data_IF_901617223843
#
_entry.id   IF_901617223843
#
_cell.length_a   1.000
_cell.length_b   1.000
_cell.length_c   1.000
_cell.angle_alpha   90.00
_cell.angle_beta   90.00
_cell.angle_gamma   90.00
#
_symmetry.space_group_name_H-M   'P 1'
#
loop_
_entity.id
_entity.type
_entity.pdbx_description
1 polymer ?
#
# COMPACT_ATOMS: atom_id res chain seq x y z
N UNK A 1 -11.70 11.56 -4.28
CA UNK A 1 -11.05 10.19 -5.15
C UNK A 1 -11.82 10.23 -5.86
N UNK A 2 -13.59 10.90 -5.58
CA UNK A 2 -14.34 10.54 -6.89
C UNK A 2 -13.55 11.25 -8.19
N UNK A 3 -13.18 12.49 -8.09
CA UNK A 3 -12.81 12.87 -9.11
C UNK A 3 -11.60 12.77 -10.11
N UNK A 4 -11.17 11.91 -9.36
CA UNK A 4 -9.67 11.69 -9.98
C UNK A 4 -9.75 10.82 -10.65
N UNK A 5 -10.92 10.37 -10.87
CA UNK A 5 -10.89 9.10 -12.25
C UNK A 5 -12.26 9.75 -13.49
N UNK A 6 -11.34 9.58 -14.40
CA UNK A 6 -11.91 9.99 -15.93
C UNK A 6 -13.94 9.21 -16.07
N UNK A 7 -14.86 9.78 -16.22
CA UNK A 7 -16.13 9.31 -16.46
C UNK A 7 -16.95 9.50 -17.92
N UNK A 8 -17.11 8.59 -17.84
CA UNK A 8 -18.23 8.72 -19.35
C UNK A 8 -19.33 9.42 -19.16
N UNK A 9 -20.27 9.51 -20.01
CA UNK A 9 -21.59 10.66 -19.99
C UNK A 9 -22.57 10.23 -19.49
N UNK A 10 -22.70 8.63 -18.94
CA UNK A 10 -23.44 8.11 -17.44
C UNK A 10 -22.31 8.25 -16.22
N UNK A 11 -21.72 8.91 -16.25
CA UNK A 11 -20.68 8.75 -15.12
C UNK A 11 -20.01 7.91 -14.42
N UNK A 12 -19.85 6.47 -15.39
CA UNK A 12 -19.32 5.13 -14.96
C UNK A 12 -17.61 5.50 -15.25
N UNK A 13 -16.86 4.86 -14.59
CA UNK A 13 -15.37 4.77 -14.88
C UNK A 13 -14.81 3.53 -15.17
N UNK A 14 -13.90 3.29 -16.34
CA UNK A 14 -13.22 2.25 -16.74
C UNK A 14 -12.38 1.42 -15.32
N UNK A 15 -12.52 1.57 -14.18
CA UNK A 15 -11.68 1.07 -13.18
C UNK A 15 -12.68 0.35 -12.26
N UNK A 16 -12.20 -0.24 -11.63
CA UNK A 16 -12.97 -1.13 -10.31
C UNK A 16 -11.94 -1.85 -9.61
N UNK A 17 -12.43 -3.12 -8.80
CA UNK A 17 -11.52 -3.44 -7.93
C UNK A 17 -12.34 -4.76 -7.72
N UNK A 18 -11.21 -6.00 -7.46
CA UNK A 18 -11.64 -7.43 -7.51
C UNK A 18 -10.97 -8.15 -6.15
N UNK A 19 -12.04 -8.40 -5.14
CA UNK A 19 -11.26 -9.49 -4.54
C UNK A 19 -10.90 -10.93 -5.31
N UNK A 20 -9.67 -11.17 -4.65
CA UNK A 20 -8.85 -12.81 -4.84
C UNK A 20 -8.76 -13.68 -3.63
N UNK A 21 -8.73 -14.34 -4.38
CA UNK A 21 -8.40 -15.68 -2.79
C UNK A 21 -7.96 -17.21 -4.02
N UNK A 22 -6.63 -16.79 -3.53
CA UNK A 22 -5.81 -17.45 -3.70
C UNK A 22 -5.88 -19.00 -4.21
N UNK A 23 -6.14 -19.70 -2.82
CA UNK A 23 -6.35 -20.90 -2.01
C UNK A 23 -7.47 -21.59 -2.80
N UNK A 24 -8.63 -20.46 -3.91
CA UNK A 24 -9.68 -21.44 -4.86
C UNK A 24 -8.95 -21.58 -6.22
N UNK A 25 -8.03 -21.52 -6.46
CA UNK A 25 -7.08 -21.07 -7.34
C UNK A 25 -6.47 -22.99 -7.21
N UNK A 26 -5.39 -23.21 -6.73
CA UNK A 26 -4.75 -24.26 -6.32
C UNK A 26 -4.40 -23.95 -4.59
N UNK A 27 -4.28 -25.58 -4.06
CA UNK A 27 -3.70 -25.50 -2.42
C UNK A 27 -1.96 -25.10 -2.53
N UNK A 28 -1.85 -24.56 -3.64
CA UNK A 28 0.03 -24.14 -4.24
C UNK A 28 -0.34 -23.19 -3.99
N UNK A 29 -1.08 -22.41 -5.33
CA UNK A 29 -1.15 -21.25 -5.23
C UNK A 29 -1.17 -20.34 -4.19
N UNK A 30 0.18 -19.25 -4.25
CA UNK A 30 0.22 -18.31 -2.87
C UNK A 30 0.38 -17.07 -3.13
N UNK A 31 0.77 -15.92 -2.41
CA UNK A 31 0.72 -14.86 -2.53
C UNK A 31 1.67 -14.24 -3.62
N UNK A 32 2.54 -15.05 -3.78
CA UNK A 32 3.85 -14.66 -4.75
C UNK A 32 3.65 -15.11 -5.94
N UNK A 33 2.68 -16.09 -6.13
CA UNK A 33 2.06 -16.38 -7.61
C UNK A 33 0.81 -15.45 -8.20
N UNK A 34 0.22 -14.98 -7.17
CA UNK A 34 -0.45 -13.99 -7.24
C UNK A 34 0.00 -12.73 -7.56
N UNK A 35 1.07 -11.77 -6.70
CA UNK A 35 1.84 -10.95 -7.26
C UNK A 35 2.38 -10.96 -8.93
N UNK A 36 3.09 -12.24 -9.54
CA UNK A 36 3.41 -12.49 -10.16
C UNK A 36 2.45 -12.45 -11.92
N UNK A 37 1.82 -12.90 -11.30
CA UNK A 37 0.54 -13.32 -12.64
C UNK A 37 0.03 -11.88 -12.81
N UNK A 38 -0.22 -10.76 -11.73
CA UNK A 38 -1.03 -9.38 -11.72
C UNK A 38 0.28 -8.54 -12.22
N UNK A 39 1.16 -9.17 -12.23
CA UNK A 39 2.69 -8.24 -12.45
C UNK A 39 2.83 -8.54 -13.93
N UNK A 40 2.96 -9.36 -14.59
CA UNK A 40 2.46 -9.91 -15.74
C UNK A 40 1.56 -9.72 -16.65
N UNK A 41 0.33 -9.40 -15.96
CA UNK A 41 -0.84 -8.90 -17.04
C UNK A 41 -0.48 -7.43 -16.77
N UNK A 42 0.06 -6.77 -15.99
CA UNK A 42 0.29 -5.56 -16.63
C UNK A 42 1.45 -4.71 -17.04
N UNK A 43 2.26 -5.73 -17.31
CA UNK A 43 3.45 -5.80 -18.46
C UNK A 43 3.09 -6.11 -19.36
N UNK A 44 2.22 -7.10 -19.77
CA UNK A 44 2.15 -7.38 -21.01
C UNK A 44 0.56 -6.55 -21.76
N UNK A 45 -0.04 -5.88 -20.91
CA UNK A 45 -1.27 -4.89 -21.74
C UNK A 45 -0.54 -3.74 -21.31
N UNK A 46 -0.10 -3.51 -20.89
CA UNK A 46 0.33 -1.98 -19.92
C UNK A 46 -0.94 -1.16 -19.30
N UNK A 47 -1.62 -2.35 -18.95
CA UNK A 47 -3.33 -2.14 -17.97
C UNK A 47 -2.71 -1.91 -16.71
N UNK A 48 -3.10 -0.86 -16.05
CA UNK A 48 -3.31 -0.37 -14.45
C UNK A 48 -3.87 -2.06 -13.62
N UNK A 49 -3.07 -2.55 -13.39
CA UNK A 49 -3.81 -3.70 -12.56
C UNK A 49 -2.20 -3.74 -11.52
N UNK A 50 -2.49 -3.87 -9.76
CA UNK A 50 -2.12 -3.85 -8.80
C UNK A 50 -3.19 -4.37 -7.79
N UNK A 51 -2.33 -5.52 -6.92
CA UNK A 51 -2.72 -5.76 -5.66
C UNK A 51 -2.47 -4.62 -4.41
N UNK A 52 -3.86 -4.07 -4.07
CA UNK A 52 -4.37 -3.05 -2.99
C UNK A 52 -4.40 -3.35 -1.61
N UNK A 53 -4.90 -4.83 -1.21
CA UNK A 53 -5.22 -5.17 -0.07
C UNK A 53 -4.31 -6.38 -0.11
N UNK A 54 -3.87 -6.44 1.41
CA UNK A 54 -3.31 -7.65 1.64
C UNK A 54 -3.73 -8.05 2.90
N UNK A 55 -4.72 -8.68 2.87
CA UNK A 55 -6.06 -8.95 3.89
C UNK A 55 -5.43 -9.83 4.62
N UNK A 56 -5.50 -11.17 4.38
CA UNK A 56 -5.62 -12.59 4.28
C UNK A 56 -4.40 -13.56 4.08
N UNK A 57 -3.37 -13.86 4.17
CA UNK A 57 -2.76 -14.75 4.01
C UNK A 57 -3.10 -15.71 2.94
N UNK A 58 -2.98 -15.92 2.06
CA UNK A 58 -3.07 -16.85 0.79
C UNK A 58 -4.88 -17.12 0.65
N UNK A 59 -5.69 -16.07 1.20
CA UNK A 59 -7.17 -16.08 1.41
C UNK A 59 -7.76 -15.11 0.38
N UNK A 60 -7.41 -13.65 0.82
CA UNK A 60 -8.10 -12.75 -0.05
C UNK A 60 -7.03 -11.27 0.14
N UNK A 61 -7.21 -11.45 -0.85
CA UNK A 61 -6.73 -10.05 -1.24
C UNK A 61 -7.54 -9.19 -2.33
N UNK A 62 -7.33 -8.33 -2.54
CA UNK A 62 -7.95 -7.05 -3.82
C UNK A 62 -7.33 -6.80 -4.66
N UNK A 63 -7.84 -6.70 -5.65
CA UNK A 63 -6.63 -6.16 -7.40
C UNK A 63 -7.31 -5.23 -7.41
N UNK A 64 -6.94 -3.88 -7.85
CA UNK A 64 -7.65 -2.83 -8.64
C UNK A 64 -6.71 -2.84 -9.61
N UNK A 65 -7.92 -2.11 -10.86
CA UNK A 65 -7.05 -1.82 -12.30
C UNK A 65 -8.33 -1.67 -12.62
N UNK A 66 -7.64 -1.23 -14.44
CA UNK A 66 -8.65 -0.88 -15.86
C UNK A 66 -9.37 -2.31 -15.39
N UNK A 67 -10.81 -2.13 -16.28
CA UNK A 67 -11.99 -3.21 -16.05
C UNK A 67 -10.98 -4.25 -16.84
N UNK A 68 -10.43 -3.86 -18.19
CA UNK A 68 -10.31 -5.05 -19.02
C UNK A 68 -9.17 -6.15 -18.44
N UNK A 69 -7.98 -5.20 -17.18
CA UNK A 69 -7.07 -5.79 -16.06
C UNK A 69 -7.58 -6.76 -15.44
N UNK A 70 -8.50 -6.63 -14.72
CA UNK A 70 -9.35 -7.24 -13.68
C UNK A 70 -10.24 -8.69 -14.31
N UNK A 71 -10.81 -8.45 -15.73
CA UNK A 71 -11.55 -9.31 -16.65
C UNK A 71 -10.58 -10.59 -17.52
N UNK A 72 -9.12 -9.77 -17.94
CA UNK A 72 -7.90 -10.68 -17.63
C UNK A 72 -7.25 -11.53 -16.76
N UNK A 73 -7.16 -10.93 -16.05
CA UNK A 73 -7.22 -11.59 -14.62
C UNK A 73 -7.56 -12.52 -13.92
N UNK A 74 -9.11 -12.84 -14.06
CA UNK A 74 -10.68 -13.41 -13.54
C UNK A 74 -10.14 -14.48 -15.05
N UNK A 75 -9.96 -14.41 -16.11
CA UNK A 75 -9.55 -15.14 -17.20
C UNK A 75 -8.31 -16.01 -17.06
N UNK A 76 -7.23 -15.57 -16.51
CA UNK A 76 -5.92 -16.14 -16.54
C UNK A 76 -6.47 -16.90 -15.14
N UNK A 77 -7.10 -16.43 -14.21
CA UNK A 77 -7.03 -17.20 -12.47
C UNK A 77 -8.09 -18.46 -13.23
N UNK A 78 -8.94 -18.47 -13.90
CA UNK A 78 -9.82 -19.42 -13.77
C UNK A 78 -9.08 -20.69 -15.31
N UNK A 79 -8.27 -20.13 -15.89
CA UNK A 79 -7.29 -21.23 -16.76
C UNK A 79 -6.57 -21.78 -16.15
N UNK A 80 -5.96 -21.75 -15.39
CA UNK A 80 -4.77 -21.81 -14.47
C UNK A 80 -5.49 -23.32 -13.65
N UNK A 81 -6.85 -22.59 -12.88
CA UNK A 81 -7.57 -23.35 -12.27
C UNK A 81 -7.85 -24.45 -12.60
N UNK A 82 -8.19 -24.39 -14.56
CA UNK A 82 -9.18 -25.88 -15.04
C UNK A 82 -8.23 -26.37 -15.19
N UNK A 83 -6.98 -26.03 -15.72
CA UNK A 83 -5.93 -26.57 -16.70
C UNK A 83 -5.55 -27.11 -15.56
N UNK A 84 -5.81 -27.22 -13.90
CA UNK A 84 -4.62 -27.84 -12.76
C UNK A 84 -3.15 -27.79 -12.80
N UNK A 85 -2.47 -26.83 -13.60
CA UNK A 85 -1.34 -26.04 -13.49
C UNK A 85 -0.67 -25.68 -11.80
N UNK A 86 0.46 -26.88 -11.62
CA UNK A 86 0.46 -26.98 -10.33
C UNK A 86 1.55 -26.06 -10.76
N UNK A 87 1.84 -24.60 -10.38
CA UNK A 87 2.63 -23.90 -10.42
C UNK A 87 4.14 -24.04 -9.41
N UNK A 88 4.06 -25.27 -8.93
CA UNK A 88 4.89 -25.71 -8.05
C UNK A 88 6.16 -26.52 -9.36
N UNK A 89 6.04 -26.91 -9.91
CA UNK A 89 6.44 -27.54 -11.27
C UNK A 89 7.24 -26.49 -12.05
N UNK A 90 6.81 -25.50 -12.36
CA UNK A 90 7.54 -24.47 -12.73
C UNK A 90 8.83 -23.74 -11.94
N UNK A 91 9.41 -24.38 -11.17
CA UNK A 91 10.07 -23.67 -10.55
C UNK A 91 11.60 -24.12 -11.53
N UNK A 92 11.36 -25.49 -11.89
CA UNK A 92 12.73 -26.18 -13.05
C UNK A 92 12.76 -25.24 -14.05
N UNK A 93 12.04 -24.85 -14.63
CA UNK A 93 11.94 -24.38 -15.62
C UNK A 93 11.12 -23.07 -16.48
N UNK A 94 11.25 -21.88 -15.61
CA UNK A 94 10.85 -20.12 -15.75
C UNK A 94 10.78 -20.04 -16.76
N UNK A 95 11.75 -19.96 -17.83
CA UNK A 95 11.47 -19.17 -18.85
C UNK A 95 10.81 -20.15 -20.24
N UNK A 96 10.51 -21.56 -20.43
CA UNK A 96 9.17 -21.79 -20.46
C UNK A 96 8.33 -21.88 -20.07
N UNK A 97 7.48 -21.53 -18.84
CA UNK A 97 6.67 -21.33 -18.02
C UNK A 97 6.22 -20.12 -18.26
N UNK A 98 7.32 -18.70 -18.44
CA UNK A 98 6.82 -17.55 -18.83
C UNK A 98 6.16 -17.22 -19.96
N UNK A 99 7.01 -18.27 -20.93
CA UNK A 99 6.08 -17.93 -22.53
C UNK A 99 5.20 -18.93 -22.64
N UNK A 100 4.77 -19.76 -21.87
CA UNK A 100 2.89 -20.42 -21.95
C UNK A 100 2.45 -19.49 -20.97
N UNK A 101 2.33 -18.67 -19.95
CA UNK A 101 1.61 -17.88 -18.87
C UNK A 101 1.60 -16.56 -20.11
N UNK A 102 2.59 -15.87 -20.89
CA UNK A 102 2.17 -14.93 -21.68
C UNK A 102 1.39 -15.34 -22.82
N UNK A 103 1.42 -16.19 -23.53
CA UNK A 103 0.23 -16.94 -24.48
C UNK A 103 -1.28 -16.74 -23.64
N UNK A 104 -0.76 -17.53 -22.62
CA UNK A 104 -2.70 -17.20 -21.91
C UNK A 104 -2.65 -15.83 -21.61
N UNK A 105 -2.01 -15.08 -21.13
CA UNK A 105 -2.47 -13.99 -20.54
C UNK A 105 -2.59 -13.26 -21.84
N UNK A 106 -2.20 -12.96 -22.90
CA UNK A 106 -2.75 -12.71 -24.44
C UNK A 106 -3.92 -12.52 -25.04
N UNK A 107 -3.91 -14.33 -24.56
CA UNK A 107 -5.64 -15.19 -25.13
C UNK A 107 -6.98 -14.49 -24.18
N UNK A 108 -5.98 -14.58 -22.71
CA UNK A 108 -7.53 -13.65 -21.99
C UNK A 108 -8.06 -12.23 -22.59
N UNK A 109 -6.79 -11.31 -22.81
CA UNK A 109 -6.73 -10.00 -23.18
C UNK A 109 -7.67 -9.92 -24.35
N UNK A 110 -7.53 -10.56 -25.29
CA UNK A 110 -8.06 -10.73 -26.32
C UNK A 110 -9.86 -10.90 -26.50
N UNK A 111 -9.84 -11.73 -25.79
CA UNK A 111 -11.27 -12.07 -25.80
C UNK A 111 -11.68 -10.70 -24.16
N UNK A 112 -11.02 -10.48 -23.85
CA UNK A 112 -11.43 -9.14 -22.59
C UNK A 112 -12.07 -8.14 -23.91
N UNK A 113 -10.67 -7.93 -24.71
CA UNK A 113 -11.15 -6.68 -25.57
C UNK A 113 -12.42 -7.47 -26.74
N UNK A 114 -12.65 -8.44 -26.99
CA UNK A 114 -13.70 -8.50 -27.85
C UNK A 114 -14.86 -8.38 -27.15
N UNK A 115 -14.89 -8.34 -25.74
CA UNK A 115 -16.17 -8.25 -24.91
C UNK A 115 -17.35 -6.48 -25.47
N UNK A 116 -18.27 -6.67 -25.68
CA UNK A 116 -19.22 -5.49 -25.44
C UNK A 116 -18.57 -4.48 -24.54
N UNK A 117 -18.79 -3.37 -24.83
CA UNK A 117 -18.38 -2.45 -23.96
C UNK A 117 -19.75 -1.62 -23.53
N UNK A 118 -20.19 -1.05 -22.43
CA UNK A 118 -19.40 -0.80 -20.96
C UNK A 118 -18.69 -2.24 -21.03
N UNK A 119 -17.73 -2.66 -20.49
CA UNK A 119 -17.49 -3.87 -19.75
C UNK A 119 -17.92 -4.52 -18.14
N UNK A 120 -18.54 -5.08 -18.31
CA UNK A 120 -19.21 -5.50 -16.99
C UNK A 120 -18.02 -6.90 -16.41
N UNK A 121 -17.68 -6.33 -15.32
CA UNK A 121 -16.70 -7.87 -14.39
C UNK A 121 -18.11 -9.06 -13.73
N UNK A 122 -17.53 -9.94 -14.03
CA UNK A 122 -18.79 -11.30 -13.39
C UNK A 122 -17.19 -12.12 -12.87
N UNK A 123 -18.31 -12.71 -11.96
CA UNK A 123 -17.09 -13.74 -10.75
C UNK A 123 -16.60 -14.83 -11.29
N UNK A 124 -15.24 -14.83 -11.42
CA UNK A 124 -14.52 -16.48 -11.47
C UNK A 124 -14.51 -17.08 -10.36
N UNK A 125 -13.95 -18.44 -10.43
CA UNK A 125 -13.70 -19.76 -9.53
C UNK A 125 -12.78 -18.91 -7.94
N UNK A 126 -12.04 -17.68 -8.51
CA UNK A 126 -11.47 -16.93 -7.24
C UNK A 126 -11.03 -15.53 -7.23
N UNK A 127 -12.23 -15.05 -8.06
CA UNK A 127 -12.20 -13.44 -8.94
C UNK A 127 -13.54 -13.20 -8.11
N UNK A 128 -13.43 -12.34 -7.53
CA UNK A 128 -14.92 -11.50 -6.71
C UNK A 128 -14.91 -9.73 -6.98
N UNK A 129 -15.34 -9.33 -8.03
CA UNK A 129 -16.11 -7.93 -8.16
C UNK A 129 -16.74 -7.40 -7.13
N UNK A 130 -15.45 -6.33 -6.79
CA UNK A 130 -16.46 -5.22 -5.94
C UNK A 130 -17.70 -4.71 -6.43
N UNK A 131 -18.84 -4.68 -6.58
CA UNK A 131 -20.13 -4.15 -7.06
C UNK A 131 -19.81 -2.40 -6.04
N UNK A 132 -20.27 -1.39 -6.98
CA UNK A 132 -20.49 -0.44 -6.80
C UNK A 132 -18.84 0.55 -6.75
N UNK A 133 -17.90 0.12 -6.81
CA UNK A 133 -16.53 0.56 -6.31
C UNK A 133 -16.37 0.99 -7.86
N UNK A 134 -16.12 1.90 -8.64
CA UNK A 134 -15.25 2.47 -9.54
C UNK A 134 -14.03 3.26 -9.63
N UNK A 135 -13.73 3.42 -8.34
CA UNK A 135 -11.94 3.92 -8.07
C UNK A 135 -10.78 3.40 -7.55
N UNK A 136 -9.76 2.89 -8.57
CA UNK A 136 -8.18 1.82 -8.08
C UNK A 136 -8.11 2.04 -6.70
N UNK A 137 -8.63 3.23 -5.34
CA UNK A 137 -7.32 3.46 -4.39
C UNK A 137 -7.04 2.54 -3.56
N UNK A 138 -5.98 3.39 -3.28
CA UNK A 138 -4.59 2.49 -2.69
C UNK A 138 -3.31 2.26 -3.93
N UNK A 139 -4.23 2.18 -5.06
CA UNK A 139 -3.02 2.50 -6.84
C UNK A 139 -2.17 3.35 -6.89
N UNK A 140 -1.44 3.11 -7.61
CA UNK A 140 -0.15 4.27 -8.07
C UNK A 140 -1.12 4.67 -9.07
N UNK A 141 -2.35 4.77 -9.53
CA UNK A 141 -2.93 5.64 -10.21
C UNK A 141 -3.68 7.06 -9.07
N UNK A 142 -3.95 6.97 -8.02
CA UNK A 142 -4.26 7.90 -7.37
C UNK A 142 -2.86 9.20 -6.86
N UNK A 143 -1.70 8.64 -7.20
CA UNK A 143 -0.48 9.50 -6.72
C UNK A 143 -0.67 10.62 -7.45
N UNK A 144 -0.92 10.95 -8.45
CA UNK A 144 -0.73 12.42 -8.71
C UNK A 144 -1.96 13.51 -7.98
N UNK A 145 -2.85 12.91 -7.52
CA UNK A 145 -3.67 13.26 -6.41
C UNK A 145 -3.67 13.44 -4.82
N UNK A 146 -2.22 13.20 -4.51
CA UNK A 146 -1.69 12.96 -3.11
C UNK A 146 -1.36 14.26 -2.87
N UNK A 147 -0.60 15.17 -3.71
CA UNK A 147 0.15 16.63 -3.53
C UNK A 147 -0.97 17.66 -3.19
N UNK A 148 -2.56 17.80 -3.88
CA UNK A 148 -3.28 18.71 -3.21
C UNK A 148 -4.09 17.93 -1.93
N UNK A 149 -3.84 16.61 -1.58
CA UNK A 149 -4.01 15.98 -0.50
C UNK A 149 -3.51 16.57 0.78
N UNK A 150 -2.41 15.89 0.59
CA UNK A 150 -1.09 16.69 1.85
C UNK A 150 -1.44 18.19 2.70
N UNK A 151 -1.41 18.88 1.14
CA UNK A 151 -1.92 20.08 1.71
C UNK A 151 -3.11 20.83 2.20
N UNK A 152 -4.08 19.88 1.99
CA UNK A 152 -5.46 19.90 2.86
C UNK A 152 -5.15 19.55 4.32
N UNK A 153 -4.15 18.43 4.36
CA UNK A 153 -4.08 17.67 5.93
C UNK A 153 -3.63 18.68 6.61
N UNK A 154 -2.34 19.93 6.21
CA UNK A 154 -1.57 20.23 6.62
C UNK A 154 -2.39 21.72 6.69
N UNK A 155 -3.38 21.99 6.62
CA UNK A 155 -4.43 23.21 6.97
C UNK A 155 -5.27 22.59 7.97
N UNK A 156 -5.76 21.13 8.06
CA UNK A 156 -7.06 20.25 9.14
C UNK A 156 -6.20 19.99 9.94
N UNK A 157 -5.04 19.27 10.29
CA UNK A 157 -4.46 18.69 10.99
C UNK A 157 -3.15 19.91 11.81
N UNK A 158 -3.58 20.63 13.03
CA UNK A 158 -3.05 21.08 13.90
C UNK A 158 -1.97 21.01 14.63
N UNK A 159 -0.25 21.07 14.64
CA UNK A 159 0.86 20.49 14.76
C UNK A 159 0.75 20.66 16.54
N UNK A 160 0.09 21.33 16.68
CA UNK A 160 -0.19 21.56 18.71
C UNK A 160 -1.02 20.45 19.01
N UNK A 161 -2.02 19.56 18.61
CA UNK A 161 -3.07 18.67 18.83
C UNK A 161 -2.54 17.37 18.62
N UNK A 162 -1.33 17.65 18.16
CA UNK A 162 -0.92 15.88 17.90
C UNK A 162 0.29 15.67 19.15
N UNK A 163 0.02 14.61 19.91
CA UNK A 163 0.72 14.12 20.58
C UNK A 163 1.25 12.68 20.51
N UNK A 164 2.80 12.76 19.90
CA UNK A 164 3.61 11.27 19.64
C UNK A 164 3.40 9.97 20.24
N UNK A 165 3.22 10.55 21.82
CA UNK A 165 3.20 9.59 22.78
C UNK A 165 2.18 8.86 22.62
N UNK A 166 0.76 9.08 21.87
CA UNK A 166 -0.22 8.53 21.97
C UNK A 166 0.01 7.38 20.57
N UNK A 167 1.17 7.78 19.39
CA UNK A 167 0.99 7.64 18.43
C UNK A 167 2.13 6.42 18.38
N UNK A 168 3.23 6.27 19.09
CA UNK A 168 4.60 5.71 18.62
C UNK A 168 4.43 4.42 19.94
N UNK A 169 4.72 3.33 19.32
CA UNK A 169 4.50 1.69 19.34
C UNK A 169 3.22 1.88 19.78
N UNK A 170 2.02 2.16 19.24
CA UNK A 170 0.50 2.25 19.57
C UNK A 170 0.06 1.86 18.03
N UNK A 171 0.22 3.16 17.44
CA UNK A 171 -0.10 3.05 15.86
C UNK A 171 0.17 2.34 14.76
N UNK A 172 -0.77 1.67 14.43
CA UNK A 172 -0.04 0.95 12.72
C UNK A 172 -0.50 1.37 11.46
N UNK A 173 0.33 1.95 10.81
CA UNK A 173 0.40 2.53 9.88
C UNK A 173 0.22 1.41 8.35
N UNK A 174 -0.97 1.65 7.85
CA UNK A 174 -1.03 0.86 6.44
C UNK A 174 -0.30 0.70 5.50
N UNK A 175 0.56 1.47 5.39
CA UNK A 175 1.55 2.20 4.49
C UNK A 175 3.03 1.19 4.98
N UNK A 176 3.39 0.92 5.85
CA UNK A 176 4.62 0.77 6.42
C UNK A 176 4.20 -0.76 7.26
N UNK A 177 3.09 -1.15 7.68
CA UNK A 177 2.67 -2.60 8.75
C UNK A 177 3.35 -2.48 9.75
N UNK A 178 4.14 -1.35 10.38
CA UNK A 178 5.00 -1.77 11.39
C UNK A 178 4.61 -0.94 12.38
N UNK A 179 4.47 -0.71 13.61
CA UNK A 179 4.40 -0.04 15.05
C UNK A 179 4.62 1.53 14.60
N UNK A 180 4.09 2.39 14.88
CA UNK A 180 4.19 3.78 14.27
C UNK A 180 5.63 4.39 15.28
N UNK A 181 7.01 4.80 14.77
CA UNK A 181 8.62 5.36 15.54
C UNK A 181 8.72 6.26 15.01
N UNK A 182 9.02 7.28 15.59
CA UNK A 182 9.83 8.64 15.40
C UNK A 182 11.86 8.43 15.68
N UNK A 183 12.23 7.39 14.75
CA UNK A 183 13.77 6.39 14.16
C UNK A 183 14.14 6.82 12.81
N UNK A 184 15.35 6.97 12.43
CA UNK A 184 15.57 7.02 11.25
C UNK A 184 15.52 5.88 10.69
N UNK A 185 15.65 4.94 11.00
CA UNK A 185 15.05 3.42 10.21
C UNK A 185 14.06 3.53 9.73
N UNK A 186 12.97 3.84 10.71
CA UNK A 186 11.44 4.45 10.71
C UNK A 186 11.70 5.12 9.45
N UNK A 187 11.84 6.36 8.65
CA UNK A 187 11.75 7.41 8.34
C UNK A 187 12.31 6.84 6.65
N UNK A 188 13.58 6.02 6.96
CA UNK A 188 14.12 5.09 5.72
C UNK A 188 13.15 4.22 5.07
N UNK A 189 12.43 3.25 5.67
CA UNK A 189 11.62 2.52 5.25
C UNK A 189 10.15 3.17 4.39
N UNK A 190 9.46 4.32 5.48
CA UNK A 190 8.62 5.35 4.48
C UNK A 190 9.18 5.78 3.42
N UNK A 191 10.49 6.37 3.13
CA UNK A 191 11.14 7.00 1.98
C UNK A 191 11.17 5.57 1.16
N UNK A 192 11.78 4.66 1.68
CA UNK A 192 11.66 3.52 -0.09
C UNK A 192 10.00 3.44 -0.17
N UNK A 193 9.56 3.32 -0.13
CA UNK A 193 7.87 2.92 0.00
C UNK A 193 7.30 4.09 -1.07
N UNK A 194 7.30 5.77 -0.19
CA UNK A 194 6.76 6.39 -0.81
C UNK A 194 7.36 7.18 -1.57
N UNK A 195 8.58 7.39 -1.58
CA UNK A 195 9.99 8.09 -2.27
C UNK A 195 9.41 9.59 -1.59
N UNK A 196 8.89 10.12 -0.68
CA UNK A 196 8.22 11.46 -0.12
C UNK A 196 9.66 12.69 -0.75
N UNK A 197 9.46 13.70 -1.18
CA UNK A 197 10.51 14.48 -1.21
C UNK A 197 10.55 15.00 0.22
N UNK A 198 9.51 15.10 1.50
CA UNK A 198 9.37 15.54 3.00
C UNK A 198 10.29 14.70 3.59
N UNK A 199 9.78 13.53 3.20
CA UNK A 199 10.60 12.14 4.46
C UNK A 199 12.97 12.12 3.92
N UNK A 200 12.81 12.38 2.32
CA UNK A 200 14.01 12.75 2.01
C UNK A 200 15.05 13.74 2.46
N UNK A 201 13.93 15.14 2.62
CA UNK A 201 14.91 16.41 3.61
C UNK A 201 14.51 16.29 4.83
N UNK A 202 14.30 15.60 5.51
CA UNK A 202 14.07 15.54 6.68
C UNK A 202 15.34 14.13 6.95
N UNK A 203 15.41 13.14 6.32
CA UNK A 203 16.54 12.59 6.59
C UNK A 203 17.68 12.57 6.31
N UNK A 204 18.14 13.67 4.98
CA UNK A 204 19.61 14.19 4.59
C UNK A 204 20.10 15.19 6.21
N UNK A 205 18.76 15.82 6.49
CA UNK A 205 19.00 16.86 7.99
C UNK A 205 19.09 16.21 9.17
N UNK A 206 18.83 14.40 9.20
CA UNK A 206 18.43 14.06 10.90
C UNK A 206 19.47 14.54 11.77
N UNK A 207 20.08 15.08 11.67
CA UNK A 207 21.44 15.81 13.48
C UNK A 207 20.33 16.59 13.64
N UNK A 208 20.17 17.73 12.73
CA UNK A 208 19.34 18.82 13.14
C UNK A 208 18.15 18.42 14.19
N UNK A 209 17.21 17.76 13.75
CA UNK A 209 16.15 17.25 14.60
C UNK A 209 16.30 16.11 15.54
N UNK A 210 17.53 15.61 15.66
CA UNK A 210 18.04 14.52 17.03
C UNK A 210 18.31 15.28 18.06
N UNK A 211 19.03 17.09 17.91
CA UNK A 211 19.73 17.97 18.80
C UNK A 211 18.71 18.47 19.07
N UNK A 212 17.78 18.58 19.18
CA UNK A 212 16.27 19.44 19.83
C UNK A 212 15.65 19.03 20.62
N UNK A 213 15.70 17.46 20.51
CA UNK A 213 15.22 16.37 21.57
C UNK A 213 15.98 16.65 22.96
N UNK A 214 17.30 16.93 22.72
CA UNK A 214 18.17 16.48 23.75
C UNK A 214 18.20 18.26 24.64
N UNK A 215 18.30 19.04 23.65
CA UNK A 215 17.75 20.37 24.59
C UNK A 215 16.69 20.84 25.57
N UNK A 216 15.50 19.81 25.11
CA UNK A 216 14.21 19.78 25.67
C UNK A 216 14.10 18.97 26.93
N UNK A 217 15.05 18.34 27.18
CA UNK A 217 14.95 17.17 28.38
C UNK A 217 16.12 17.75 29.61
N UNK A 218 16.38 18.86 28.94
CA UNK A 218 17.51 19.01 29.59
C UNK A 218 17.51 20.41 30.94
N UNK A 219 16.33 20.92 31.07
CA UNK A 219 16.44 22.20 31.82
C UNK A 219 14.94 21.64 33.34
N UNK A 220 15.81 20.14 33.81
CA UNK A 220 15.13 20.13 35.07
C UNK A 220 16.45 19.64 35.92
N UNK A 221 17.18 20.09 36.25
CA UNK A 221 18.19 20.17 37.59
C UNK A 221 19.26 21.17 37.49
N UNK A 222 19.40 22.17 38.64
CA UNK A 222 20.13 22.30 39.19
C UNK A 222 19.74 24.36 39.53
N UNK A 223 18.75 24.31 40.57
CA UNK A 223 19.18 25.38 41.86
C UNK A 223 18.87 24.75 44.08
N UNK A 224 19.90 23.80 43.76
CA UNK A 224 20.24 23.80 45.39
C UNK A 224 20.82 24.82 45.91
N UNK A 225 20.55 25.99 46.11
CA UNK A 225 21.28 26.74 46.69
C UNK A 225 21.84 26.65 48.13
N UNK A 226 22.89 26.56 48.69
CA UNK A 226 23.51 26.15 49.56
C UNK A 226 23.05 27.59 50.84
N UNK A 227 22.28 26.80 52.08
CA UNK A 227 21.94 27.65 53.24
C UNK A 227 23.22 27.46 54.32
N UNK A 228 24.29 28.38 54.07
CA UNK A 228 24.97 28.77 55.66
C UNK A 228 24.32 28.38 56.84
N UNK A 229 24.54 27.64 57.28
CA UNK A 229 24.23 27.58 59.25
C UNK A 229 25.20 28.36 59.81
N UNK A 230 25.04 29.19 60.00
CA UNK A 230 25.74 30.65 61.15
C UNK A 230 24.73 30.22 63.15
N UNK A 231 25.42 29.18 63.29
CA UNK A 231 25.40 29.00 64.70
C UNK A 231 25.95 30.05 65.53
N UNK A 232 25.13 30.70 66.51
CA UNK A 232 25.85 31.89 67.55
C UNK A 232 24.58 31.78 68.66
N UNK A 233 24.56 31.42 69.36
CA UNK A 233 23.74 30.96 70.92
C UNK A 233 23.51 32.02 71.56
N UNK A 234 22.36 32.13 72.22
CA UNK A 234 22.52 32.52 73.54
C UNK A 234 21.20 33.36 73.58
N UNK A 235 20.24 32.45 75.08
CA UNK A 235 19.74 32.38 76.06
C UNK A 235 19.15 33.57 77.35
N UNK A 236 17.97 33.57 76.62
CA UNK A 236 17.25 33.99 78.53
C UNK A 236 15.76 33.60 77.81
#
# INVERSE_FOLDING_TARGET
MQVAVERDAAGRSNYSMCAVNPSRISKTFNEAALQFIVDKIAEETGWLLEIVNYNIANMQYVCAGDLRALDTLAGVANFIKVQKIAIEEVKDNIEEVKGHLREIIRGCAEKTLAKPTPLELERGFATIPLRGIDVPFHSTFLRSGVKPFRSFLLKKINKTSIDPSKLVGKYIPNVTAKPFALTKEYFEDVYKLTNSPKIGAILANWDKYNQDEAATNGVESSDSSSGEYKASGRAA
#
